data_IF_189385481029
#
_entry.id   IF_189385481029
#
_cell.length_a   1.000
_cell.length_b   1.000
_cell.length_c   1.000
_cell.angle_alpha   90.00
_cell.angle_beta   90.00
_cell.angle_gamma   90.00
#
_symmetry.space_group_name_H-M   'P 1'
#
loop_
_entity.id
_entity.type
_entity.pdbx_description
1 polymer ?
#
# COMPACT_ATOMS: atom_id res chain seq x y z
N UNK A 1 -2.25 6.71 -69.75
CA UNK A 1 -2.96 6.49 -68.83
C UNK A 1 -3.58 5.38 -68.20
N UNK A 2 -3.11 4.81 -66.94
CA UNK A 2 -3.79 3.62 -66.55
C UNK A 2 -4.55 3.82 -65.14
N UNK A 3 -5.74 4.03 -65.27
CA UNK A 3 -6.34 4.39 -63.95
C UNK A 3 -6.54 3.31 -62.59
N UNK A 4 -5.81 3.92 -61.28
CA UNK A 4 -5.90 2.64 -60.69
C UNK A 4 -7.10 3.06 -59.75
N UNK A 5 -8.48 2.75 -59.73
CA UNK A 5 -9.62 2.87 -58.77
C UNK A 5 -8.99 2.00 -57.73
N UNK A 6 -8.52 1.72 -56.92
CA UNK A 6 -8.77 1.17 -55.53
C UNK A 6 -8.13 1.69 -54.73
N UNK A 7 -9.07 2.75 -54.08
CA UNK A 7 -9.26 3.56 -52.91
C UNK A 7 -9.95 4.17 -51.90
N UNK A 8 -10.98 3.52 -52.22
CA UNK A 8 -12.54 4.51 -51.41
C UNK A 8 -13.02 3.78 -50.37
N UNK A 9 -13.30 2.23 -50.98
CA UNK A 9 -13.93 1.43 -50.24
C UNK A 9 -13.43 0.46 -49.36
N UNK A 10 -12.29 0.68 -48.94
CA UNK A 10 -11.60 -0.42 -47.68
C UNK A 10 -10.90 0.18 -46.92
N UNK A 11 -11.56 1.93 -46.55
CA UNK A 11 -11.12 2.62 -45.66
C UNK A 11 -12.48 2.07 -44.27
N UNK A 12 -13.67 2.41 -44.74
CA UNK A 12 -14.86 2.01 -43.53
C UNK A 12 -15.01 0.74 -42.83
N UNK A 13 -14.09 -0.13 -43.68
CA UNK A 13 -14.00 -1.76 -42.89
C UNK A 13 -12.40 -1.54 -42.07
N UNK A 14 -11.80 -1.12 -42.58
CA UNK A 14 -10.20 -0.72 -41.99
C UNK A 14 -10.33 -0.12 -40.27
N UNK A 15 -11.60 0.91 -40.26
CA UNK A 15 -11.90 1.66 -38.92
C UNK A 15 -12.75 0.84 -38.29
N UNK A 16 -13.89 0.13 -39.17
CA UNK A 16 -14.66 -0.71 -38.14
C UNK A 16 -13.98 -2.12 -37.48
N UNK A 17 -12.78 -2.38 -38.25
CA UNK A 17 -11.83 -3.72 -37.83
C UNK A 17 -10.59 -3.01 -36.42
N UNK A 18 -10.66 -1.97 -36.79
CA UNK A 18 -9.45 -1.19 -35.74
C UNK A 18 -10.62 -1.00 -34.56
N UNK A 19 -11.62 -0.48 -34.40
CA UNK A 19 -12.63 -0.49 -33.32
C UNK A 19 -13.03 -1.40 -32.76
N UNK A 20 -13.03 -2.74 -33.81
CA UNK A 20 -13.20 -4.02 -33.28
C UNK A 20 -12.15 -4.76 -32.35
N UNK A 21 -10.96 -4.67 -32.65
CA UNK A 21 -10.00 -4.97 -31.94
C UNK A 21 -9.46 -4.09 -30.86
N UNK A 22 -9.83 -3.13 -30.94
CA UNK A 22 -9.63 -2.36 -29.67
C UNK A 22 -10.55 -2.56 -28.44
N UNK A 23 -12.21 -2.73 -29.25
CA UNK A 23 -12.79 -3.21 -28.14
C UNK A 23 -12.47 -4.87 -27.54
N UNK A 24 -11.82 -5.82 -28.13
CA UNK A 24 -11.31 -6.83 -27.87
C UNK A 24 -10.53 -6.81 -26.69
N UNK A 25 -9.54 -5.67 -27.11
CA UNK A 25 -8.06 -5.52 -26.61
C UNK A 25 -8.71 -4.73 -25.16
N UNK A 26 -9.49 -3.80 -24.89
CA UNK A 26 -9.86 -3.31 -23.45
C UNK A 26 -10.16 -4.04 -22.30
N UNK A 27 -11.14 -5.35 -22.50
CA UNK A 27 -11.36 -6.07 -21.34
C UNK A 27 -10.26 -6.95 -20.87
N UNK A 28 -9.09 -7.19 -21.46
CA UNK A 28 -7.47 -8.05 -21.22
C UNK A 28 -6.71 -6.86 -20.48
N UNK A 29 -6.45 -5.62 -21.29
CA UNK A 29 -5.70 -4.35 -20.56
C UNK A 29 -6.26 -4.47 -19.62
N UNK A 30 -7.68 -3.86 -19.24
CA UNK A 30 -8.35 -3.32 -17.82
C UNK A 30 -7.90 -4.59 -16.91
N UNK A 31 -8.66 -5.58 -16.76
CA UNK A 31 -7.62 -7.25 -16.13
C UNK A 31 -6.27 -6.62 -15.68
N UNK A 32 -5.28 -6.28 -16.84
CA UNK A 32 -4.18 -6.62 -16.27
C UNK A 32 -3.55 -5.47 -15.63
N UNK A 33 -4.23 -4.32 -15.63
CA UNK A 33 -4.11 -2.93 -14.74
C UNK A 33 -5.15 -3.35 -13.73
N UNK A 34 -5.81 -3.39 -13.52
CA UNK A 34 -6.34 -4.34 -12.02
C UNK A 34 -5.33 -5.20 -11.20
N UNK A 35 -4.57 -6.21 -11.81
CA UNK A 35 -3.79 -7.12 -11.20
C UNK A 35 -2.70 -6.01 -10.93
N UNK A 36 -2.00 -5.39 -11.58
CA UNK A 36 -0.87 -4.67 -11.24
C UNK A 36 -1.18 -3.53 -10.12
N UNK A 37 -2.51 -2.98 -9.86
CA UNK A 37 -2.76 -2.04 -8.88
C UNK A 37 -2.99 -2.76 -7.75
N UNK A 38 -3.60 -3.85 -7.64
CA UNK A 38 -3.26 -5.12 -6.56
C UNK A 38 -1.85 -5.58 -5.94
N UNK A 39 -1.06 -5.32 -6.85
CA UNK A 39 0.16 -6.06 -6.36
C UNK A 39 1.24 -4.15 -5.96
N UNK A 40 0.34 -3.22 -6.51
CA UNK A 40 1.39 -2.08 -6.17
C UNK A 40 0.61 -1.87 -4.59
N UNK A 41 -0.79 -1.90 -4.43
CA UNK A 41 -0.97 -1.37 -3.31
C UNK A 41 -0.32 -2.26 -2.12
N UNK A 42 -0.72 -3.74 -2.36
CA UNK A 42 0.54 -4.40 -1.06
C UNK A 42 1.41 -4.31 -1.01
N UNK A 43 2.29 -3.68 -1.79
CA UNK A 43 4.21 -3.36 -1.80
C UNK A 43 3.85 -1.66 -0.81
N UNK A 44 2.73 -0.62 -1.19
CA UNK A 44 3.08 0.06 -0.42
C UNK A 44 2.20 -0.25 0.87
N UNK A 45 1.59 -0.65 1.32
CA UNK A 45 1.07 -1.52 2.54
C UNK A 45 2.41 -2.13 3.33
N UNK A 46 3.02 -2.81 2.84
CA UNK A 46 4.08 -2.95 3.42
C UNK A 46 5.39 -2.81 3.36
N UNK A 47 5.36 -1.37 2.43
CA UNK A 47 6.75 -0.10 2.46
C UNK A 47 6.44 0.97 4.19
N UNK A 48 4.89 0.89 4.48
CA UNK A 48 4.65 1.70 5.56
C UNK A 48 4.55 1.34 6.44
N UNK A 49 4.48 -0.31 6.35
CA UNK A 49 4.41 -1.25 7.61
C UNK A 49 6.09 -1.35 8.21
N UNK A 50 6.90 -1.44 7.00
CA UNK A 50 8.43 -1.72 6.88
C UNK A 50 8.97 -0.06 7.76
N UNK A 51 8.53 0.77 7.16
CA UNK A 51 8.83 2.44 7.77
C UNK A 51 8.12 2.35 9.43
N UNK A 52 6.97 1.74 9.96
CA UNK A 52 6.67 2.07 11.22
C UNK A 52 7.34 0.75 11.81
N UNK A 53 7.76 -0.16 11.74
CA UNK A 53 8.50 -1.10 12.19
C UNK A 53 9.83 -0.56 12.41
N UNK A 54 10.75 0.03 11.65
CA UNK A 54 12.00 1.13 11.40
C UNK A 54 12.25 1.72 12.37
N UNK A 55 11.01 2.87 12.54
CA UNK A 55 10.97 3.98 13.33
C UNK A 55 10.58 3.25 14.91
N UNK A 56 10.10 2.37 15.09
CA UNK A 56 10.02 1.62 16.40
C UNK A 56 11.33 1.67 16.92
N UNK A 57 11.80 0.51 16.07
CA UNK A 57 13.10 -0.07 16.18
C UNK A 57 14.45 1.26 16.48
N UNK A 58 13.99 2.45 15.77
CA UNK A 58 15.02 3.50 16.05
C UNK A 58 14.91 4.43 17.43
N UNK A 59 13.08 4.72 17.56
CA UNK A 59 12.81 4.87 18.87
C UNK A 59 13.35 4.25 19.76
N UNK A 60 13.16 2.76 19.98
CA UNK A 60 13.59 1.79 20.91
C UNK A 60 15.34 2.09 21.32
N UNK A 61 16.09 2.22 19.90
CA UNK A 61 17.42 1.88 20.18
C UNK A 61 17.96 3.27 20.63
N UNK A 62 17.11 4.44 20.83
CA UNK A 62 17.67 5.35 21.99
C UNK A 62 17.21 5.14 23.17
N UNK A 63 18.01 6.38 24.05
CA UNK A 63 17.74 6.75 25.39
C UNK A 63 16.15 6.94 25.61
N UNK A 64 16.17 6.53 26.96
CA UNK A 64 14.91 6.45 27.50
C UNK A 64 13.89 7.92 27.61
N UNK A 65 12.93 8.38 27.18
CA UNK A 65 12.05 9.43 26.82
C UNK A 65 12.69 10.24 25.71
N UNK A 66 13.13 9.16 24.69
CA UNK A 66 13.50 9.59 23.65
C UNK A 66 11.83 10.29 22.88
N UNK A 67 11.49 10.59 21.76
CA UNK A 67 10.11 10.88 21.21
C UNK A 67 10.40 11.40 19.96
N UNK A 68 9.71 10.63 19.01
CA UNK A 68 9.28 10.88 17.20
C UNK A 68 7.89 11.39 17.03
N UNK A 69 7.63 12.30 16.63
CA UNK A 69 6.26 12.19 15.77
C UNK A 69 6.49 11.81 14.23
N UNK A 70 5.86 11.45 13.40
CA UNK A 70 6.27 10.33 12.24
C UNK A 70 4.44 10.78 11.25
N UNK A 71 4.24 11.33 10.36
CA UNK A 71 3.20 11.39 9.36
C UNK A 71 2.90 9.57 8.56
N UNK A 72 2.42 8.99 8.91
CA UNK A 72 2.26 7.98 8.10
C UNK A 72 1.22 7.68 7.21
N UNK A 73 1.17 7.60 6.22
CA UNK A 73 0.68 7.34 4.85
C UNK A 73 -0.19 6.42 4.62
N UNK A 74 -1.40 5.87 5.14
CA UNK A 74 -2.34 4.37 4.61
C UNK A 74 -3.68 4.75 3.50
N UNK A 75 -3.01 3.78 2.69
CA UNK A 75 -3.96 3.73 1.76
C UNK A 75 -5.55 3.29 2.20
N UNK A 76 -6.49 4.20 1.64
CA UNK A 76 -8.03 3.70 1.49
C UNK A 76 -8.44 2.52 1.63
N UNK A 77 -8.60 1.92 2.79
CA UNK A 77 -9.09 0.31 2.76
C UNK A 77 -8.21 -0.41 3.44
N UNK A 78 -6.89 0.36 3.68
CA UNK A 78 -5.24 -0.70 4.41
C UNK A 78 -5.65 -0.01 5.98
N UNK A 79 -4.97 -1.16 6.57
CA UNK A 79 -4.60 -0.96 8.35
C UNK A 79 -3.42 -1.56 8.66
N UNK A 80 -3.15 -0.79 9.45
CA UNK A 80 -1.52 -1.03 10.36
C UNK A 80 -2.13 -1.30 11.93
N UNK A 81 -1.93 -2.30 12.64
CA UNK A 81 -2.14 -2.80 13.52
C UNK A 81 -0.96 -3.03 14.47
N UNK A 82 -0.52 -2.76 15.71
CA UNK A 82 0.72 -3.09 16.25
C UNK A 82 0.06 -2.56 18.27
N UNK A 83 0.73 -3.10 18.89
CA UNK A 83 0.24 -2.94 20.31
C UNK A 83 -0.49 -4.19 20.67
N UNK A 84 -0.95 -3.90 22.37
CA UNK A 84 -1.54 -5.00 22.77
C UNK A 84 -0.97 -6.25 22.95
N UNK A 85 -1.45 -7.27 23.59
CA UNK A 85 -0.83 -8.80 24.03
C UNK A 85 0.38 -9.23 22.69
N UNK A 86 0.19 -8.64 21.67
CA UNK A 86 1.18 -9.04 20.31
C UNK A 86 1.97 -7.86 20.17
N UNK A 87 2.25 -6.65 21.20
CA UNK A 87 3.15 -5.84 21.14
C UNK A 87 4.22 -5.93 20.02
N UNK A 88 4.85 -7.21 20.46
CA UNK A 88 6.08 -7.31 19.18
C UNK A 88 5.66 -7.72 17.87
N UNK A 89 4.54 -7.76 17.65
CA UNK A 89 3.74 -7.74 15.93
C UNK A 89 3.14 -6.70 15.33
N UNK A 90 3.68 -6.34 14.40
CA UNK A 90 3.32 -5.21 13.58
C UNK A 90 2.17 -5.84 12.09
N UNK A 91 1.01 -5.28 12.01
CA UNK A 91 -0.05 -6.56 10.89
C UNK A 91 -0.33 -5.72 10.08
N UNK A 92 -0.12 -5.64 8.76
CA UNK A 92 -0.83 -4.92 7.77
C UNK A 92 -1.62 -5.82 6.79
N UNK A 93 -2.99 -4.67 7.58
CA UNK A 93 -3.82 -5.71 6.05
C UNK A 93 -4.60 -4.56 5.30
N UNK A 94 -5.23 -5.34 4.54
CA UNK A 94 -5.90 -4.94 3.35
C UNK A 94 -7.44 -5.44 3.21
N UNK A 95 -8.16 -4.59 3.59
CA UNK A 95 -9.63 -5.05 4.15
C UNK A 95 -9.84 -6.26 4.58
N UNK A 96 -10.30 -7.31 4.59
CA UNK A 96 -10.15 -8.90 5.51
C UNK A 96 -9.12 -9.66 5.04
N UNK A 97 -7.86 -9.34 4.08
CA UNK A 97 -6.99 -10.05 3.68
C UNK A 97 -6.17 -9.54 4.31
N UNK A 98 -4.67 -10.28 5.28
CA UNK A 98 -3.48 -9.97 5.80
C UNK A 98 -2.68 -9.62 4.66
N UNK A 99 -2.25 -9.11 4.54
CA UNK A 99 -0.97 -8.38 3.52
C UNK A 99 0.37 -8.74 3.95
N UNK A 100 0.87 -8.23 5.42
CA UNK A 100 2.09 -8.47 5.89
C UNK A 100 2.16 -8.26 7.53
N UNK A 101 3.17 -9.12 7.99
CA UNK A 101 3.37 -9.12 9.45
C UNK A 101 4.77 -8.85 9.98
N UNK A 102 5.18 -8.19 10.32
CA UNK A 102 6.76 -8.10 11.12
C UNK A 102 6.94 -7.92 12.45
N UNK A 103 7.95 -8.73 12.65
CA UNK A 103 8.40 -8.66 13.84
C UNK A 103 9.46 -7.85 14.71
N UNK A 104 8.78 -6.81 15.37
CA UNK A 104 9.92 -6.29 16.00
C UNK A 104 10.58 -6.89 17.50
N UNK A 105 11.74 -6.08 16.97
CA UNK A 105 12.47 -6.09 18.01
C UNK A 105 12.22 -6.09 19.71
N UNK A 106 11.91 -4.61 19.67
CA UNK A 106 10.92 -4.41 20.83
C UNK A 106 9.72 -4.24 20.83
N UNK A 107 9.26 -4.54 22.24
CA UNK A 107 7.50 -4.20 21.81
C UNK A 107 7.49 -2.88 21.91
N UNK A 108 6.33 -2.94 21.51
CA UNK A 108 4.89 -1.87 21.83
C UNK A 108 4.01 -1.97 22.88
N UNK A 109 4.45 -1.14 23.70
CA UNK A 109 4.03 -1.53 25.18
C UNK A 109 2.75 -0.59 25.44
N UNK A 110 1.77 0.43 24.21
CA UNK A 110 0.42 0.62 24.02
C UNK A 110 -0.47 -0.39 23.86
N UNK A 111 -1.52 -0.29 24.28
CA UNK A 111 -2.82 -0.43 23.91
C UNK A 111 -2.58 -1.02 22.32
N UNK A 112 -3.38 -2.19 22.00
CA UNK A 112 -3.37 -2.47 20.47
C UNK A 112 -3.91 -0.55 19.82
N UNK A 113 -3.55 -0.40 19.14
CA UNK A 113 -3.95 0.39 18.18
C UNK A 113 -3.85 0.02 16.58
N UNK A 114 -5.12 0.60 15.96
CA UNK A 114 -5.72 0.08 14.07
C UNK A 114 -5.15 1.55 13.55
N UNK A 115 -4.20 1.84 12.63
CA UNK A 115 -3.93 2.66 12.18
C UNK A 115 -4.34 3.24 10.49
N UNK A 116 -5.32 3.80 10.08
CA UNK A 116 -5.86 4.22 9.05
C UNK A 116 -5.81 5.19 8.26
N UNK A 117 -5.61 5.47 6.60
CA UNK A 117 -5.66 6.64 6.19
C UNK A 117 -4.02 7.48 6.44
N UNK A 118 -3.92 8.84 6.43
CA UNK A 118 -3.06 9.85 7.07
C UNK A 118 -3.11 9.95 8.56
N UNK A 119 -1.98 9.65 9.14
CA UNK A 119 -2.36 9.52 10.63
C UNK A 119 -0.96 10.29 10.84
N UNK A 120 -0.81 11.00 12.01
CA UNK A 120 0.22 10.86 12.97
C UNK A 120 0.11 10.53 13.89
N UNK A 121 1.55 10.07 14.11
CA UNK A 121 1.85 9.21 15.60
C UNK A 121 3.17 9.38 15.71
N UNK A 122 2.68 9.55 17.06
CA UNK A 122 3.87 10.03 18.50
C UNK A 122 4.45 8.19 19.13
N UNK A 123 6.07 8.48 18.27
CA UNK A 123 6.91 7.13 19.33
C UNK A 123 7.06 7.57 20.25
N UNK A 124 7.25 7.06 21.61
CA UNK A 124 8.17 7.86 22.78
C UNK A 124 8.80 6.18 23.14
N UNK A 125 10.07 6.48 23.40
CA UNK A 125 11.09 5.06 23.78
C UNK A 125 10.72 5.47 25.65
N UNK A 126 10.62 4.14 25.88
CA UNK A 126 10.08 3.59 27.54
C UNK A 126 11.19 2.77 28.27
N UNK A 127 11.03 2.76 29.14
CA UNK A 127 12.13 1.25 30.14
C UNK A 127 11.55 -0.19 28.88
N UNK A 128 10.07 -0.17 29.14
CA UNK A 128 9.80 -1.70 28.83
C UNK A 128 9.39 -1.76 27.40
N UNK A 129 9.94 -1.08 26.39
CA UNK A 129 9.26 -1.10 25.26
C UNK A 129 9.59 0.31 24.45
N UNK A 130 8.26 0.34 23.31
CA UNK A 130 7.95 1.72 22.56
C UNK A 130 6.86 1.77 22.84
N UNK A 131 6.32 3.32 23.27
CA UNK A 131 4.85 3.48 23.04
C UNK A 131 4.47 4.14 22.10
N UNK A 132 3.51 3.85 20.97
CA UNK A 132 2.96 4.35 20.05
C UNK A 132 1.30 5.53 20.44
N UNK A 133 1.37 5.77 19.83
CA UNK A 133 0.27 6.90 19.91
C UNK A 133 -0.01 7.63 18.74
N UNK A 134 -1.38 7.81 18.15
CA UNK A 134 -2.06 8.86 17.52
C UNK A 134 -2.18 9.97 18.09
N UNK A 135 -2.34 11.36 17.48
CA UNK A 135 -2.38 12.42 17.65
C UNK A 135 -3.08 13.27 16.36
#
# INVERSE_FOLDING_TARGET
MICSRKGVVALPIKLAVSFMILALMVPPIMASIDDIHDGMDHSRLRASAEELGDLIELVGSKSNGYKICHQLDILEGDCLTVGGTEGHLLRGSSGDDLVCKILLNRPVCSDKISLYGTVIIELASDTEGVIVREI
#
